data_IF_429255889574
#
_entry.id   IF_429255889574
#
_cell.length_a   1.000
_cell.length_b   1.000
_cell.length_c   1.000
_cell.angle_alpha   90.00
_cell.angle_beta   90.00
_cell.angle_gamma   90.00
#
_symmetry.space_group_name_H-M   'P 1'
#
loop_
_entity.id
_entity.type
_entity.pdbx_description
1 polymer ?
#
# COMPACT_ATOMS: atom_id res chain seq x y z
N UNK A 1 42.96 -9.23 14.26
CA UNK A 1 42.22 -10.76 14.71
C UNK A 1 42.52 -11.29 12.76
N UNK A 2 42.98 -12.13 12.89
CA UNK A 2 42.86 -12.90 11.58
C UNK A 2 41.88 -13.54 11.11
N UNK A 3 41.37 -12.92 9.66
CA UNK A 3 40.54 -13.16 9.23
C UNK A 3 40.42 -14.33 8.45
N UNK A 4 41.39 -15.67 8.38
CA UNK A 4 41.45 -16.10 7.61
C UNK A 4 41.21 -17.58 8.18
N UNK A 5 40.60 -17.68 9.27
CA UNK A 5 40.28 -18.71 10.34
C UNK A 5 38.91 -18.98 10.16
N UNK A 6 38.47 -17.83 9.34
CA UNK A 6 36.89 -17.53 9.57
C UNK A 6 36.04 -18.77 8.39
N UNK A 7 34.98 -18.98 8.75
CA UNK A 7 34.36 -20.34 7.84
C UNK A 7 33.70 -19.78 6.67
N UNK A 8 34.58 -20.69 5.21
CA UNK A 8 34.11 -20.26 4.22
C UNK A 8 32.45 -19.64 3.67
N UNK A 9 31.34 -19.95 4.50
CA UNK A 9 30.32 -19.49 4.39
C UNK A 9 30.03 -18.48 5.19
N UNK A 10 30.66 -17.80 6.23
CA UNK A 10 30.79 -16.82 7.22
C UNK A 10 31.17 -15.83 6.00
N UNK A 11 32.40 -15.87 5.54
CA UNK A 11 33.00 -14.99 4.38
C UNK A 11 32.11 -14.38 3.11
N UNK A 12 32.05 -15.56 2.72
CA UNK A 12 31.00 -15.52 1.56
C UNK A 12 29.67 -14.59 1.89
N UNK A 13 28.74 -14.55 3.37
CA UNK A 13 27.49 -13.89 3.71
C UNK A 13 28.17 -12.19 4.13
N UNK A 14 29.41 -12.40 4.42
CA UNK A 14 29.86 -11.10 4.82
C UNK A 14 29.81 -10.11 3.37
N UNK A 15 30.43 -11.02 2.47
CA UNK A 15 30.83 -10.04 0.86
C UNK A 15 29.99 -10.20 0.27
N UNK A 16 28.68 -10.73 0.56
CA UNK A 16 27.40 -10.57 -0.12
C UNK A 16 26.48 -9.47 1.02
N UNK A 17 26.60 -9.41 2.01
CA UNK A 17 25.97 -8.16 3.05
C UNK A 17 26.84 -7.20 2.42
N UNK A 18 28.18 -7.00 1.86
CA UNK A 18 28.72 -6.05 1.87
C UNK A 18 28.21 -5.33 0.44
N UNK A 19 28.19 -6.11 -0.19
CA UNK A 19 27.89 -5.88 -1.95
C UNK A 19 26.78 -5.25 -2.13
N UNK A 20 25.41 -5.86 -1.16
CA UNK A 20 23.92 -5.44 -1.24
C UNK A 20 23.88 -4.39 -0.60
N UNK A 21 24.92 -3.89 0.48
CA UNK A 21 25.27 -2.27 0.89
C UNK A 21 25.78 -1.13 0.08
N UNK A 22 26.55 -1.44 -0.94
CA UNK A 22 26.92 -0.58 -1.76
C UNK A 22 25.70 -0.50 -2.71
N UNK A 23 25.05 -1.32 -2.95
CA UNK A 23 23.63 -1.39 -3.78
C UNK A 23 22.71 -0.28 -3.89
N UNK A 24 22.33 -0.66 -1.93
CA UNK A 24 21.63 0.47 -0.94
C UNK A 24 22.28 1.97 -0.81
N UNK A 25 23.18 2.13 -0.93
CA UNK A 25 24.24 3.47 -0.75
C UNK A 25 24.00 3.88 -2.27
N UNK A 26 24.04 3.12 -3.40
CA UNK A 26 24.55 3.70 -4.60
C UNK A 26 23.26 3.96 -5.23
N UNK A 27 21.96 3.53 -4.55
CA UNK A 27 20.59 4.00 -5.18
C UNK A 27 20.03 5.12 -4.40
N UNK A 28 20.18 5.09 -2.43
CA UNK A 28 20.27 6.36 -2.04
C UNK A 28 20.83 7.50 -2.64
N UNK A 29 21.92 7.56 -2.78
CA UNK A 29 22.74 8.52 -3.46
C UNK A 29 22.14 9.06 -4.84
N UNK A 30 21.56 8.74 -5.64
CA UNK A 30 20.60 8.84 -6.29
C UNK A 30 19.46 9.61 -6.24
N UNK A 31 18.65 9.62 -5.51
CA UNK A 31 17.33 10.23 -4.47
C UNK A 31 17.80 11.60 -3.26
N UNK A 32 19.39 11.35 -2.91
CA UNK A 32 20.39 12.37 -2.14
C UNK A 32 20.30 13.39 -2.99
N UNK A 33 20.94 13.79 -4.17
CA UNK A 33 21.28 14.91 -4.86
C UNK A 33 19.98 15.62 -5.16
N UNK A 34 19.13 14.92 -5.51
CA UNK A 34 17.70 15.81 -5.45
C UNK A 34 16.46 16.39 -4.55
N UNK A 35 16.39 17.70 -4.69
CA UNK A 35 15.09 18.47 -4.05
C UNK A 35 13.90 17.25 -3.12
N UNK A 36 13.93 16.76 -2.28
CA UNK A 36 12.88 15.80 -2.02
C UNK A 36 11.25 16.76 -1.95
N UNK A 37 11.71 18.18 -1.56
CA UNK A 37 10.48 18.95 -1.73
C UNK A 37 10.06 19.12 -3.08
N UNK A 38 10.70 19.76 -4.38
CA UNK A 38 10.57 19.87 -5.79
C UNK A 38 10.06 18.85 -6.32
N UNK A 39 10.55 17.41 -5.98
CA UNK A 39 9.87 16.16 -6.02
C UNK A 39 8.98 15.23 -5.48
N UNK A 40 8.24 15.67 -4.39
CA UNK A 40 7.00 16.07 -3.58
C UNK A 40 5.91 16.87 -4.28
N UNK A 41 6.48 17.97 -4.73
CA UNK A 41 4.88 18.83 -5.48
C UNK A 41 4.63 17.80 -6.74
N UNK A 42 5.48 17.24 -6.92
CA UNK A 42 5.04 16.80 -8.45
C UNK A 42 4.36 15.14 -8.48
N UNK A 43 4.34 14.98 -7.21
CA UNK A 43 3.94 13.30 -6.71
C UNK A 43 2.07 13.31 -6.44
N UNK A 44 1.44 12.32 -6.71
CA UNK A 44 0.38 12.09 -6.64
C UNK A 44 0.53 11.92 -4.50
N UNK A 45 -0.75 12.21 -4.27
CA UNK A 45 -1.31 11.64 -2.55
C UNK A 45 -0.25 9.99 -2.68
N UNK A 46 -0.65 9.66 -3.34
CA UNK A 46 -0.52 8.14 -3.34
C UNK A 46 0.84 8.08 -3.38
N UNK A 47 1.78 8.78 -4.20
CA UNK A 47 2.85 8.51 -4.57
C UNK A 47 4.29 8.77 -3.49
N UNK A 48 3.52 9.55 -2.70
CA UNK A 48 3.78 10.62 -1.39
C UNK A 48 3.53 9.27 -0.11
N UNK A 49 2.94 9.11 -0.41
CA UNK A 49 2.41 7.76 1.04
C UNK A 49 3.20 6.79 0.80
N UNK A 50 3.39 6.12 -0.17
CA UNK A 50 4.87 5.01 -1.04
C UNK A 50 6.19 5.05 -0.42
N UNK A 51 6.17 6.72 -1.09
CA UNK A 51 7.70 6.91 -0.61
C UNK A 51 7.87 7.23 0.41
N UNK A 52 6.97 8.02 1.56
CA UNK A 52 7.18 7.90 3.46
C UNK A 52 7.62 6.04 3.70
N UNK A 53 6.38 5.65 3.23
CA UNK A 53 6.42 4.09 3.90
C UNK A 53 7.65 3.30 3.28
N UNK A 54 8.10 3.40 2.03
CA UNK A 54 9.41 2.82 2.08
C UNK A 54 10.57 3.35 2.48
N UNK A 55 10.88 4.79 2.66
CA UNK A 55 11.84 5.31 3.59
C UNK A 55 11.52 4.59 4.94
N UNK A 56 10.08 5.07 5.66
CA UNK A 56 10.24 4.51 7.11
C UNK A 56 10.96 2.94 7.50
N UNK A 57 10.01 2.22 6.28
CA UNK A 57 10.65 0.55 5.98
C UNK A 57 12.12 0.09 5.92
N UNK A 58 12.88 1.24 5.10
CA UNK A 58 14.18 0.83 4.57
C UNK A 58 15.00 1.33 5.85
N UNK A 59 14.28 2.45 6.78
CA UNK A 59 15.11 2.96 8.23
C UNK A 59 15.12 2.06 9.13
N UNK A 60 13.65 1.13 9.29
CA UNK A 60 13.48 0.37 10.45
C UNK A 60 14.18 -1.05 10.09
N UNK A 61 14.58 -1.41 8.75
CA UNK A 61 15.20 -2.70 8.25
C UNK A 61 16.54 -1.97 8.49
N UNK A 62 17.47 -1.65 8.07
CA UNK A 62 18.93 -1.45 8.36
C UNK A 62 18.81 -1.29 9.94
N UNK A 63 17.86 -0.59 10.57
CA UNK A 63 18.37 -0.70 12.47
C UNK A 63 18.28 -2.03 12.79
N UNK A 64 17.47 -2.87 11.59
CA UNK A 64 16.89 -4.16 12.36
C UNK A 64 18.32 -4.85 12.37
N UNK A 65 18.90 -4.93 11.15
CA UNK A 65 20.08 -5.22 10.79
C UNK A 65 21.28 -5.06 11.81
N UNK A 66 21.63 -3.55 11.82
CA UNK A 66 22.32 -3.16 12.68
C UNK A 66 21.97 -3.99 14.13
N UNK A 67 21.25 -3.69 14.53
CA UNK A 67 20.82 -4.65 15.72
C UNK A 67 21.78 -6.01 15.78
N UNK A 68 21.22 -7.03 15.00
CA UNK A 68 21.59 -8.10 14.54
C UNK A 68 23.24 -8.55 14.44
N UNK A 69 23.65 -7.40 13.84
CA UNK A 69 25.24 -7.60 13.31
C UNK A 69 25.95 -6.96 14.86
N UNK A 70 25.00 -6.36 15.92
CA UNK A 70 25.78 -6.15 17.58
C UNK A 70 25.42 -7.41 18.13
N UNK A 71 25.03 -8.16 17.92
CA UNK A 71 24.89 -9.08 18.32
C UNK A 71 23.17 -9.24 19.60
N UNK A 72 22.54 -8.21 19.21
CA UNK A 72 21.56 -8.34 19.99
C UNK A 72 20.42 -8.83 19.96
N UNK A 73 19.61 -9.36 20.97
CA UNK A 73 18.80 -10.18 20.55
C UNK A 73 17.38 -9.22 20.12
N UNK A 74 17.22 -9.55 19.28
CA UNK A 74 16.19 -8.79 18.28
C UNK A 74 14.90 -9.41 18.40
N UNK A 75 14.47 -10.65 18.68
CA UNK A 75 13.14 -11.65 18.83
C UNK A 75 12.48 -10.49 20.10
N UNK A 76 12.93 -9.86 21.70
CA UNK A 76 12.58 -8.93 22.75
C UNK A 76 12.56 -7.22 22.08
N UNK A 77 12.91 -7.02 20.92
CA UNK A 77 13.58 -5.68 20.81
C UNK A 77 12.46 -4.99 19.78
N UNK A 78 11.72 -3.75 20.69
CA UNK A 78 10.76 -3.05 19.86
C UNK A 78 10.87 -3.09 18.46
N UNK A 79 11.64 -3.11 17.62
CA UNK A 79 11.98 -2.95 16.04
C UNK A 79 10.65 -3.98 15.67
N UNK A 80 10.45 -4.78 16.19
CA UNK A 80 9.70 -5.40 15.46
C UNK A 80 8.47 -4.96 15.66
N UNK A 81 7.78 -4.32 16.55
CA UNK A 81 6.59 -3.74 16.56
C UNK A 81 6.61 -2.93 15.56
N UNK A 82 7.35 -1.74 15.36
CA UNK A 82 8.10 -0.96 13.95
C UNK A 82 7.97 -1.76 12.70
N UNK A 83 8.51 -2.40 12.66
CA UNK A 83 8.26 -3.63 11.34
C UNK A 83 7.14 -3.34 11.02
N UNK A 84 6.00 -4.43 12.04
CA UNK A 84 4.53 -5.10 11.89
C UNK A 84 4.19 -3.70 11.56
N UNK A 85 3.75 -2.18 12.17
CA UNK A 85 3.53 -1.22 12.00
C UNK A 85 3.58 -0.59 10.68
N UNK A 86 4.62 -0.68 9.90
CA UNK A 86 4.93 -0.05 8.57
C UNK A 86 4.80 -1.63 7.48
N UNK A 87 4.58 -2.83 8.04
CA UNK A 87 4.01 -3.57 7.27
C UNK A 87 2.54 -3.49 7.45
N UNK A 88 1.77 -3.24 8.07
CA UNK A 88 0.11 -2.60 8.06
C UNK A 88 0.17 -1.58 7.10
N UNK A 89 0.97 -0.83 7.18
CA UNK A 89 1.09 1.30 6.06
C UNK A 89 0.86 0.19 4.69
N UNK A 90 2.23 -0.47 4.23
CA UNK A 90 2.42 -1.21 3.31
C UNK A 90 0.74 -1.65 2.89
N UNK A 91 0.17 -2.32 3.66
CA UNK A 91 -0.93 -3.19 3.38
C UNK A 91 -2.17 -2.38 2.54
N UNK A 92 -2.28 -1.09 3.61
CA UNK A 92 -3.10 -0.29 3.57
C UNK A 92 -3.29 0.29 2.26
N UNK A 93 -1.98 0.55 1.99
CA UNK A 93 -1.62 1.32 0.78
C UNK A 93 -2.21 0.60 -0.87
N UNK A 94 -1.88 -0.82 -0.66
CA UNK A 94 -2.09 -2.00 -1.54
C UNK A 94 -3.51 -1.94 -1.65
N UNK A 95 -4.04 -2.15 -0.64
CA UNK A 95 -5.54 -2.39 -0.50
C UNK A 95 -6.76 -1.19 -1.14
N UNK A 96 -5.50 -0.10 -1.02
CA UNK A 96 -6.20 1.39 -2.11
C UNK A 96 -6.28 1.12 -3.41
N UNK A 97 -5.01 0.93 -3.86
CA UNK A 97 -4.37 0.81 -5.50
C UNK A 97 -5.60 -0.35 -5.62
N UNK A 98 -6.03 -1.34 -5.11
CA UNK A 98 -6.39 -2.48 -5.83
C UNK A 98 -8.12 -2.03 -5.72
N UNK A 99 -8.57 -1.36 -4.50
CA UNK A 99 -10.17 -0.49 -4.90
C UNK A 99 -9.74 0.58 -6.51
N UNK A 100 -8.69 0.70 -6.63
CA UNK A 100 -9.12 1.97 -7.79
C UNK A 100 -9.00 0.28 -9.11
N UNK A 101 -9.14 -0.38 -8.89
CA UNK A 101 -8.90 -1.58 -10.52
C UNK A 101 -10.54 -2.60 -9.86
N UNK A 102 -10.70 -2.23 -8.84
CA UNK A 102 -11.94 -3.45 -8.26
C UNK A 102 -13.50 -2.84 -9.47
N UNK A 103 -14.38 -3.63 -9.74
CA UNK A 103 -15.43 -3.59 -11.09
C UNK A 103 -16.32 -2.92 -9.96
N UNK A 104 -16.79 -1.83 -10.61
CA UNK A 104 -17.83 -0.79 -9.67
C UNK A 104 -19.33 -1.26 -10.44
N UNK A 105 -20.51 -1.25 -9.57
CA UNK A 105 -21.80 -1.62 -9.65
C UNK A 105 -22.23 -0.63 -10.62
N UNK A 106 -22.90 -1.36 -11.63
CA UNK A 106 -23.52 -0.32 -12.57
C UNK A 106 -24.95 -0.26 -11.86
N UNK A 107 -25.06 1.28 -11.25
CA UNK A 107 -26.18 1.61 -10.47
C UNK A 107 -27.26 1.48 -11.37
N UNK A 108 -27.25 1.85 -12.48
CA UNK A 108 -28.58 2.39 -13.61
C UNK A 108 -29.32 0.62 -13.46
N UNK A 109 -28.10 -0.17 -14.34
CA UNK A 109 -28.74 -1.98 -14.23
C UNK A 109 -29.42 -2.13 -13.16
N UNK A 110 -28.82 -2.07 -11.92
CA UNK A 110 -28.90 -2.43 -10.56
C UNK A 110 -30.42 -1.73 -10.07
N UNK A 111 -31.05 -0.81 -10.25
CA UNK A 111 -32.14 0.46 -10.44
C UNK A 111 -33.27 -0.58 -11.13
N UNK A 112 -32.77 -1.05 -12.52
CA UNK A 112 -34.01 -1.94 -13.15
C UNK A 112 -34.31 -2.88 -13.03
N UNK A 113 -33.01 -3.91 -12.20
CA UNK A 113 -33.05 -4.98 -11.79
C UNK A 113 -34.05 -5.03 -10.69
N UNK A 114 -34.30 -4.05 -9.79
CA UNK A 114 -35.12 -3.95 -8.37
C UNK A 114 -36.49 -3.24 -9.15
N UNK A 115 -36.47 -3.11 -9.77
CA UNK A 115 -37.78 -2.16 -10.52
C UNK A 115 -38.69 -3.02 -11.42
N UNK A 116 -38.06 -4.19 -11.94
CA UNK A 116 -38.60 -4.97 -12.60
C UNK A 116 -38.78 -6.28 -11.46
N UNK A 117 -37.91 -6.47 -10.40
CA UNK A 117 -38.93 -7.34 -9.58
C UNK A 117 -39.79 -7.21 -8.56
N UNK A 118 -39.80 -5.56 -8.69
CA UNK A 118 -41.05 -4.64 -7.53
C UNK A 118 -42.09 -4.62 -8.23
N UNK A 119 -42.45 -5.09 -9.76
CA UNK A 119 -43.56 -4.68 -10.69
C UNK A 119 -44.34 -5.54 -10.36
N UNK A 120 -45.19 -5.28 -9.99
CA UNK A 120 -46.34 -6.46 -9.43
C UNK A 120 -47.63 -5.68 -10.48
N UNK A 121 -48.61 -6.56 -11.00
CA UNK A 121 -49.44 -6.66 -12.05
C UNK A 121 -50.25 -5.75 -11.63
N UNK A 122 -51.49 -6.31 -10.25
CA UNK A 122 -52.60 -5.82 -9.54
C UNK A 122 -52.14 -4.29 -9.17
N UNK A 123 -51.12 -3.64 -8.72
CA UNK A 123 -51.41 -2.54 -8.43
C UNK A 123 -51.28 -0.81 -9.99
N UNK A 124 -51.25 -1.61 -10.74
CA UNK A 124 -51.98 -0.90 -11.76
C UNK A 124 -53.16 -0.63 -12.25
N UNK A 125 -53.96 -1.96 -11.62
CA UNK A 125 -55.63 -1.78 -12.16
C UNK A 125 -56.19 -1.24 -10.77
N UNK A 126 -55.35 -0.29 -10.13
CA UNK A 126 -55.83 0.29 -9.23
C UNK A 126 -55.67 2.08 -9.02
N UNK A 127 -55.48 2.50 -10.08
CA UNK A 127 -54.80 3.68 -10.59
C UNK A 127 -56.23 4.41 -11.26
N UNK A 128 -57.55 5.09 -10.32
CA UNK A 128 -58.49 5.53 -11.17
C UNK A 128 -58.17 6.64 -12.40
N UNK A 129 -58.47 6.49 -13.60
CA UNK A 129 -58.64 7.64 -14.94
C UNK A 129 -59.35 9.06 -13.59
N UNK A 130 -58.58 9.72 -13.47
CA UNK A 130 -58.96 11.39 -13.12
C UNK A 130 -59.70 12.02 -14.54
N UNK A 131 -61.05 11.52 -15.05
CA UNK A 131 -61.54 12.17 -15.97
C UNK A 131 -61.58 13.99 -15.91
N UNK A 132 -60.50 14.32 -17.06
CA UNK A 132 -60.21 15.82 -16.91
C UNK A 132 -61.20 16.43 -18.02
N UNK A 133 -62.59 16.59 -17.11
CA UNK A 133 -63.32 17.47 -17.65
C UNK A 133 -62.92 18.66 -18.57
N UNK A 134 -62.90 18.59 -19.82
CA UNK A 134 -63.02 19.91 -20.46
C UNK A 134 -64.03 20.64 -20.51
N UNK A 135 -64.06 22.09 -19.22
CA UNK A 135 -64.85 23.10 -19.48
C UNK A 135 -64.45 24.24 -20.58
N UNK A 136 -65.81 24.80 -20.75
CA UNK A 136 -65.32 25.52 -22.02
C UNK A 136 -64.86 26.93 -22.26
#
# INVERSE_FOLDING_TARGET
MDFSELPSNIITSLNDLNANLDIVESKYNQFYDRSLSEEHEKMTPLEKAKSEIVAAHTINSLFFIYLQLNGQDVSKHPINYELNRVSKSIARVKEIEDKRLAPKLDISASKRFVKSALWDKDQQAKKPKLDVEKRP
#
